data_IF_614101329108
#
_entry.id   IF_614101329108
#
_cell.length_a   1.000
_cell.length_b   1.000
_cell.length_c   1.000
_cell.angle_alpha   90.00
_cell.angle_beta   90.00
_cell.angle_gamma   90.00
#
_symmetry.space_group_name_H-M   'P 1'
#
loop_
_entity.id
_entity.type
_entity.pdbx_description
1 polymer ?
#
# COMPACT_ATOMS: atom_id res chain seq x y z
N UNK A 1 16.51 -16.81 -9.61
CA UNK A 1 14.85 -17.22 -9.03
C UNK A 1 14.56 -16.09 -9.29
N UNK A 2 12.75 -16.16 -9.32
CA UNK A 2 12.01 -14.85 -9.71
C UNK A 2 11.45 -14.83 -8.10
N UNK A 3 12.01 -13.61 -7.88
CA UNK A 3 11.06 -12.55 -6.73
C UNK A 3 9.79 -12.38 -6.98
N UNK A 4 8.80 -12.50 -6.31
CA UNK A 4 7.03 -12.47 -6.81
C UNK A 4 6.75 -11.37 -6.04
N UNK A 5 5.77 -10.50 -6.87
CA UNK A 5 5.42 -8.97 -6.33
C UNK A 5 4.20 -9.28 -6.26
N UNK A 6 3.99 -8.82 -5.14
CA UNK A 6 2.23 -8.69 -4.84
C UNK A 6 1.74 -6.88 -4.96
N UNK A 7 0.80 -6.80 -6.01
CA UNK A 7 -0.01 -5.40 -6.16
C UNK A 7 -1.65 -6.03 -5.19
N UNK A 8 -1.31 -4.60 -4.49
CA UNK A 8 -2.35 -4.24 -4.14
C UNK A 8 -3.90 -3.14 -5.01
N UNK A 9 -4.59 -3.89 -5.03
CA UNK A 9 -5.41 -3.08 -6.03
C UNK A 9 -7.22 -2.94 -5.06
N UNK A 10 -7.88 -1.98 -4.71
CA UNK A 10 -9.04 -1.95 -4.18
C UNK A 10 -9.92 -1.00 -3.94
N UNK A 11 -11.31 -0.82 -3.54
CA UNK A 11 -11.77 0.42 -2.89
C UNK A 11 -11.59 1.47 -2.59
N UNK A 12 -12.12 2.97 -2.95
CA UNK A 12 -11.13 4.01 -2.52
C UNK A 12 -12.11 4.22 -0.87
N UNK A 13 -13.07 3.49 -0.94
CA UNK A 13 -13.27 3.72 0.58
C UNK A 13 -14.14 2.45 0.99
N UNK A 14 -13.95 2.56 2.53
CA UNK A 14 -14.12 1.39 2.68
C UNK A 14 -15.02 1.56 4.13
N UNK A 15 -16.14 0.89 4.02
CA UNK A 15 -16.69 0.72 5.47
C UNK A 15 -16.22 0.88 6.83
N UNK A 16 -16.49 1.74 7.66
CA UNK A 16 -15.95 1.34 9.16
C UNK A 16 -15.98 0.25 9.60
N UNK A 17 -17.23 -0.11 9.23
CA UNK A 17 -18.13 -1.22 10.25
C UNK A 17 -17.27 -2.55 10.17
N UNK A 18 -16.18 -2.50 8.89
CA UNK A 18 -16.06 -3.88 8.07
C UNK A 18 -14.38 -3.86 8.56
N UNK A 19 -13.77 -2.73 8.45
CA UNK A 19 -12.28 -2.19 8.75
C UNK A 19 -11.72 -3.51 9.28
N UNK A 20 -12.26 -3.68 10.40
CA UNK A 20 -11.15 -4.76 11.65
C UNK A 20 -11.40 -5.94 10.77
N UNK A 21 -12.02 -5.87 9.84
CA UNK A 21 -12.52 -7.34 9.67
C UNK A 21 -11.42 -7.52 8.27
N UNK A 22 -11.56 -6.55 7.65
CA UNK A 22 -10.63 -6.78 6.51
C UNK A 22 -9.11 -6.70 6.79
N UNK A 23 -8.93 -5.99 7.63
CA UNK A 23 -7.36 -5.35 8.69
C UNK A 23 -6.99 -7.60 8.49
N UNK A 24 -7.82 -8.08 9.44
CA UNK A 24 -7.49 -9.29 9.72
C UNK A 24 -6.92 -9.70 8.62
N UNK A 25 -8.32 -10.50 7.66
CA UNK A 25 -8.04 -10.43 6.15
C UNK A 25 -6.61 -10.28 5.89
N UNK A 26 -6.70 -9.27 5.38
CA UNK A 26 -5.24 -8.91 4.77
C UNK A 26 -4.13 -9.00 5.59
N UNK A 27 -3.97 -9.04 6.66
CA UNK A 27 -2.53 -9.82 7.47
C UNK A 27 -2.19 -11.50 7.33
N UNK A 28 -3.54 -11.98 7.59
CA UNK A 28 -3.34 -13.56 7.39
C UNK A 28 -3.14 -13.48 5.78
N UNK A 29 -3.17 -12.60 4.85
CA UNK A 29 -2.94 -13.25 3.29
C UNK A 29 -1.41 -12.51 2.85
N UNK A 30 -1.48 -11.64 3.80
CA UNK A 30 -0.05 -11.22 3.25
C UNK A 30 1.52 -12.17 4.10
N UNK A 31 0.83 -13.01 5.37
CA UNK A 31 1.55 -13.66 6.00
C UNK A 31 1.40 -15.19 5.22
N UNK A 32 0.85 -15.34 4.39
CA UNK A 32 0.30 -16.62 3.48
C UNK A 32 1.76 -16.22 2.04
N UNK A 33 1.44 -14.88 1.78
CA UNK A 33 2.57 -14.44 0.80
C UNK A 33 3.63 -14.69 1.25
N UNK A 34 4.19 -14.44 1.86
CA UNK A 34 5.33 -14.21 2.72
C UNK A 34 5.77 -15.51 2.82
N UNK A 35 4.81 -16.75 3.07
CA UNK A 35 5.68 -18.29 2.92
C UNK A 35 5.81 -18.28 1.92
N UNK A 36 5.42 -18.32 0.59
CA UNK A 36 5.59 -18.24 -0.80
C UNK A 36 6.70 -17.92 -1.26
N UNK A 37 7.24 -17.20 -0.20
CA UNK A 37 8.73 -16.74 -0.90
C UNK A 37 8.03 -15.11 -1.63
N UNK A 38 6.90 -14.11 -1.56
CA UNK A 38 6.89 -12.93 -2.22
C UNK A 38 7.43 -12.47 -0.68
N UNK A 39 8.41 -11.25 -1.69
CA UNK A 39 9.41 -10.19 -0.70
C UNK A 39 8.49 -8.84 -1.13
N UNK A 40 8.34 -8.50 -2.68
CA UNK A 40 7.46 -6.85 -2.71
C UNK A 40 6.38 -6.52 -2.69
N UNK A 41 5.70 -6.28 -1.89
CA UNK A 41 4.67 -5.44 -1.52
C UNK A 41 4.44 -4.39 -2.58
N UNK A 42 3.62 -3.84 -3.67
CA UNK A 42 3.41 -2.71 -4.51
C UNK A 42 1.71 -2.28 -4.10
N UNK A 43 1.75 -1.14 -3.77
CA UNK A 43 0.36 -0.72 -4.08
C UNK A 43 0.81 0.84 -4.26
N UNK A 44 -0.81 1.75 -5.17
CA UNK A 44 -0.47 2.95 -5.30
C UNK A 44 -0.54 4.27 -4.75
N UNK A 45 -0.63 3.33 -3.24
CA UNK A 45 -0.95 4.71 -2.39
C UNK A 45 -2.48 5.65 -2.08
N UNK A 46 -3.29 5.50 -2.88
CA UNK A 46 -4.43 5.73 -2.69
C UNK A 46 -5.24 5.35 -1.34
N UNK A 47 -6.17 5.94 -1.23
CA UNK A 47 -7.12 6.11 0.56
C UNK A 47 -7.81 4.86 0.47
N UNK A 48 -7.89 4.48 1.54
CA UNK A 48 -9.10 3.11 1.59
C UNK A 48 -8.26 1.57 1.84
N UNK A 49 -8.35 1.03 0.47
CA UNK A 49 -8.02 -0.16 0.86
C UNK A 49 -6.29 -0.17 0.90
N UNK A 50 -5.87 0.42 -0.31
CA UNK A 50 -4.51 0.93 -0.27
C UNK A 50 -3.40 0.91 0.70
N UNK A 51 -4.56 2.36 1.54
CA UNK A 51 -3.71 2.56 2.95
C UNK A 51 -3.74 2.09 3.57
N UNK A 52 -4.59 1.18 4.19
CA UNK A 52 -5.21 -0.03 4.97
C UNK A 52 -3.83 -1.03 4.39
N UNK A 53 -3.78 -1.36 3.41
CA UNK A 53 -2.70 -3.02 3.40
C UNK A 53 -1.35 -2.26 3.17
N UNK A 54 -0.98 -1.10 2.93
CA UNK A 54 0.51 -0.72 2.73
C UNK A 54 0.44 -0.14 4.85
N UNK A 55 0.10 0.27 5.04
CA UNK A 55 0.01 0.04 7.16
C UNK A 55 0.73 -0.93 7.43
N UNK A 56 0.00 -2.10 6.62
CA UNK A 56 0.07 -3.80 7.44
C UNK A 56 1.13 -4.10 6.99
N UNK A 57 1.55 -3.81 5.83
CA UNK A 57 3.05 -4.59 5.54
C UNK A 57 4.41 -3.69 5.94
N UNK A 58 3.65 -2.73 6.10
CA UNK A 58 4.68 -2.05 7.23
C UNK A 58 4.69 -2.34 8.82
N UNK A 59 3.47 -2.45 9.50
CA UNK A 59 3.97 -3.13 10.52
C UNK A 59 4.16 -4.83 10.51
N UNK A 60 3.72 -5.39 9.44
CA UNK A 60 4.95 -6.73 8.89
C UNK A 60 5.92 -6.61 9.15
N UNK A 61 6.27 -5.58 8.71
CA UNK A 61 7.83 -5.52 8.57
C UNK A 61 8.91 -5.41 9.71
N UNK A 62 8.18 -5.60 10.76
CA UNK A 62 9.05 -5.57 11.73
C UNK A 62 9.08 -6.84 12.08
N UNK A 63 8.56 -7.90 11.74
CA UNK A 63 8.45 -9.01 11.88
C UNK A 63 9.40 -9.78 10.70
N UNK A 64 9.54 -9.48 9.58
CA UNK A 64 9.69 -10.50 8.49
C UNK A 64 10.61 -9.14 7.78
N UNK A 65 11.71 -9.07 7.92
CA UNK A 65 12.69 -8.02 7.76
C UNK A 65 12.88 -7.99 6.40
N UNK A 66 12.68 -8.72 5.70
CA UNK A 66 12.99 -9.62 4.01
C UNK A 66 11.79 -8.84 3.17
N UNK A 67 10.77 -8.29 3.33
CA UNK A 67 9.94 -7.78 2.74
C UNK A 67 10.34 -6.37 2.42
N UNK A 68 9.57 -6.25 1.56
CA UNK A 68 9.67 -4.58 0.81
C UNK A 68 8.60 -3.70 0.63
N UNK A 69 7.94 -2.71 0.99
CA UNK A 69 6.83 -2.32 0.44
C UNK A 69 7.40 -0.67 -0.84
N UNK A 70 6.57 -1.13 -1.66
CA UNK A 70 7.04 -0.23 -2.86
C UNK A 70 5.70 0.64 -3.53
N UNK A 71 5.75 1.73 -3.12
CA UNK A 71 4.77 2.95 -3.90
C UNK A 71 4.79 3.33 -5.17
N UNK A 72 3.82 2.70 -6.16
CA UNK A 72 3.79 3.32 -7.44
C UNK A 72 2.78 4.24 -7.58
N UNK A 73 2.87 5.62 -7.50
CA UNK A 73 2.06 6.69 -7.27
C UNK A 73 1.36 7.13 -8.45
N UNK A 74 0.50 6.78 -9.03
CA UNK A 74 0.13 7.46 -10.61
C UNK A 74 0.21 8.78 -10.88
N UNK A 75 -0.20 9.35 -9.87
CA UNK A 75 0.03 11.21 -10.11
C UNK A 75 0.71 11.60 -9.09
N UNK A 76 1.54 12.73 -8.82
CA UNK A 76 2.26 13.59 -8.01
C UNK A 76 1.23 14.36 -7.00
N UNK A 77 0.29 14.33 -7.81
CA UNK A 77 -0.64 15.51 -6.74
C UNK A 77 -2.13 14.35 -6.40
N UNK A 78 -1.71 13.46 -6.09
CA UNK A 78 -3.10 12.08 -5.75
C UNK A 78 -3.73 13.31 -4.65
N UNK A 79 -3.14 13.29 -3.73
CA UNK A 79 -3.31 13.42 -2.10
C UNK A 79 -3.92 15.30 -2.05
N UNK A 80 -4.10 15.69 -2.80
CA UNK A 80 -3.59 17.39 -3.23
C UNK A 80 -5.22 17.57 -2.55
N UNK A 81 -6.12 17.03 -2.67
CA UNK A 81 -7.45 17.46 -2.26
C UNK A 81 -8.00 16.67 -1.32
N UNK A 82 -6.88 15.21 -0.19
CA UNK A 82 -7.19 14.73 0.95
C UNK A 82 -7.22 15.82 2.09
N UNK A 83 -8.16 15.41 2.92
CA UNK A 83 -8.20 16.10 4.56
C UNK A 83 -6.79 16.16 4.77
N UNK A 84 -6.21 17.09 5.79
CA UNK A 84 -5.28 17.02 6.62
C UNK A 84 -4.39 15.48 7.25
N UNK A 85 -5.50 15.18 7.68
CA UNK A 85 -5.55 13.94 8.55
C UNK A 85 -4.84 12.94 7.44
N UNK A 86 -5.70 12.10 6.46
CA UNK A 86 -5.17 11.46 5.27
C UNK A 86 -4.16 11.82 4.45
N UNK A 87 -3.46 12.51 4.70
CA UNK A 87 -2.41 13.58 3.69
C UNK A 87 -1.43 13.20 5.08
N UNK A 88 -1.13 13.29 6.03
CA UNK A 88 -0.23 13.19 7.27
C UNK A 88 0.23 11.61 6.97
N UNK A 89 -1.11 11.06 6.85
CA UNK A 89 -1.10 9.06 6.95
C UNK A 89 0.25 8.72 4.99
N UNK A 90 -0.58 9.38 4.74
CA UNK A 90 0.47 8.99 3.26
C UNK A 90 1.60 9.49 2.78
N UNK A 91 2.09 10.97 3.92
CA UNK A 91 3.58 11.31 3.96
C UNK A 91 4.20 10.35 4.50
N UNK A 92 3.25 9.67 5.83
CA UNK A 92 4.29 9.15 6.87
C UNK A 92 4.45 7.57 6.29
N UNK A 93 3.65 7.26 5.01
CA UNK A 93 3.62 5.74 4.09
C UNK A 93 4.42 6.09 3.28
N UNK A 94 4.80 7.07 2.94
CA UNK A 94 5.48 7.42 1.46
C UNK A 94 7.17 7.61 2.52
N UNK A 95 7.11 8.11 3.27
CA UNK A 95 8.71 7.75 4.01
C UNK A 95 9.14 6.90 4.85
N UNK A 96 8.00 5.80 4.76
CA UNK A 96 8.50 4.51 5.11
C UNK A 96 8.58 3.53 4.21
N UNK A 97 7.99 3.57 3.25
CA UNK A 97 8.08 2.83 2.20
C UNK A 97 9.70 2.36 1.71
N UNK A 98 10.38 1.54 1.32
CA UNK A 98 11.22 1.12 0.75
C UNK A 98 11.71 1.80 -0.91
N UNK A 99 10.67 1.71 -1.54
CA UNK A 99 11.00 2.66 -2.98
C UNK A 99 9.88 3.20 -3.19
N UNK A 100 9.70 4.90 -3.89
CA UNK A 100 8.17 5.44 -4.27
C UNK A 100 9.00 5.45 -5.84
N UNK A 101 8.04 5.15 -6.25
CA UNK A 101 7.74 5.80 -7.92
C UNK A 101 6.81 6.46 -8.49
N UNK A 102 6.94 7.46 -9.27
CA UNK A 102 5.71 8.11 -9.57
C UNK A 102 5.68 8.47 -11.15
N UNK A 103 4.91 7.36 -11.57
CA UNK A 103 4.71 7.15 -13.01
C UNK A 103 4.33 8.67 -13.89
N UNK A 104 5.03 9.07 -14.55
CA UNK A 104 5.35 10.62 -14.68
C UNK A 104 4.57 10.21 -16.40
N UNK A 105 4.99 9.17 -16.89
CA UNK A 105 4.91 8.90 -18.16
C UNK A 105 3.24 8.54 -18.46
N UNK A 106 2.64 8.31 -17.34
CA UNK A 106 1.38 7.64 -17.60
C UNK A 106 0.22 8.58 -17.89
N UNK A 107 0.13 8.53 -19.42
CA UNK A 107 -0.88 9.56 -20.15
C UNK A 107 -2.44 9.54 -19.47
N UNK A 108 -2.86 10.86 -19.02
CA UNK A 108 -4.01 11.08 -19.08
C UNK A 108 -4.59 10.36 -17.30
N UNK A 109 -3.79 10.24 -16.50
CA UNK A 109 -3.84 9.44 -15.11
C UNK A 109 -4.86 10.13 -14.07
N UNK A 110 -6.40 9.61 -14.42
CA UNK A 110 -6.78 10.20 -13.72
C UNK A 110 -7.04 10.21 -12.14
N UNK A 111 -6.96 11.33 -11.13
CA UNK A 111 -6.44 10.67 -9.47
C UNK A 111 -7.61 11.33 -8.99
#
# INVERSE_FOLDING_TARGET
MNQEICCFTGHRIINKNIISFIKQNIVIEIIKLIAQGVTYFMAGGALGFDTLATQTVLDLKRDYAQIKLILAIPCQDQADKWNYKDKIIYENIKENADKVIYQKNMKKTVC
#
